data_IF_857710929710
#
_entry.id   IF_857710929710
#
_cell.length_a   1.000
_cell.length_b   1.000
_cell.length_c   1.000
_cell.angle_alpha   90.00
_cell.angle_beta   90.00
_cell.angle_gamma   90.00
#
_symmetry.space_group_name_H-M   'P 1'
#
loop_
_entity.id
_entity.type
_entity.pdbx_description
1 polymer ?
#
# COMPACT_ATOMS: atom_id res chain seq x y z
N UNK A 1 -12.90 -21.29 12.79
CA UNK A 1 -12.09 -20.59 12.87
C UNK A 1 -10.89 -20.30 11.59
N UNK A 2 -9.85 -19.77 11.31
CA UNK A 2 -8.93 -19.79 10.14
C UNK A 2 -9.21 -21.34 9.91
N UNK A 3 -9.58 -21.74 8.63
CA UNK A 3 -9.95 -23.36 7.70
C UNK A 3 -10.91 -23.82 8.64
N UNK A 4 -12.55 -23.02 9.22
CA UNK A 4 -13.70 -24.19 9.05
C UNK A 4 -14.86 -23.46 7.93
N UNK A 5 -14.84 -24.37 7.28
CA UNK A 5 -15.57 -24.28 6.14
C UNK A 5 -16.95 -23.37 6.43
N UNK A 6 -17.28 -22.41 5.77
CA UNK A 6 -18.59 -21.57 5.81
C UNK A 6 -19.55 -21.60 4.50
N UNK A 7 -20.29 -21.29 4.82
CA UNK A 7 -21.41 -21.14 3.72
C UNK A 7 -21.71 -20.03 2.84
N UNK A 8 -21.05 -19.15 3.61
CA UNK A 8 -20.84 -17.13 3.30
C UNK A 8 -19.66 -17.08 3.27
N UNK A 9 -19.32 -16.26 2.69
CA UNK A 9 -17.77 -15.16 2.48
C UNK A 9 -17.88 -14.61 4.04
N UNK A 10 -16.92 -14.92 4.94
CA UNK A 10 -16.77 -14.50 6.52
C UNK A 10 -15.41 -13.98 6.51
N UNK A 11 -15.48 -12.62 7.34
CA UNK A 11 -13.69 -12.13 7.54
C UNK A 11 -13.15 -13.52 8.54
N UNK A 12 -13.72 -14.26 9.22
CA UNK A 12 -12.92 -15.26 10.03
C UNK A 12 -12.93 -14.19 11.63
N UNK A 13 -13.48 -12.96 11.46
CA UNK A 13 -13.45 -12.39 12.70
C UNK A 13 -14.41 -12.62 13.73
N UNK A 14 -14.16 -12.36 15.06
CA UNK A 14 -15.69 -12.41 15.99
C UNK A 14 -16.32 -11.72 15.40
N UNK A 15 -18.09 -11.71 15.71
CA UNK A 15 -18.47 -10.84 15.05
C UNK A 15 -18.65 -9.38 16.09
N UNK A 16 -18.16 -9.33 17.30
CA UNK A 16 -18.06 -8.14 17.62
C UNK A 16 -16.63 -7.10 17.39
N UNK A 17 -15.53 -7.94 16.58
CA UNK A 17 -14.12 -7.25 16.25
C UNK A 17 -14.42 -7.25 14.33
N UNK A 18 -16.04 -7.26 14.29
CA UNK A 18 -16.01 -7.43 12.29
C UNK A 18 -16.54 -6.08 11.96
N UNK A 19 -15.95 -4.69 11.74
CA UNK A 19 -16.16 -3.72 11.19
C UNK A 19 -15.86 -3.13 12.66
N UNK A 20 -15.37 -3.58 13.61
CA UNK A 20 -15.38 -2.43 15.05
C UNK A 20 -14.66 -1.15 15.01
N UNK A 21 -14.83 -0.44 15.49
CA UNK A 21 -14.12 0.96 15.49
C UNK A 21 -13.57 1.50 16.88
N UNK A 22 -12.40 1.47 17.30
CA UNK A 22 -11.94 1.87 18.49
C UNK A 22 -12.75 3.26 18.90
N UNK A 23 -13.08 3.22 19.90
CA UNK A 23 -13.37 4.84 20.70
C UNK A 23 -12.29 5.72 20.53
N UNK A 24 -11.74 7.18 20.71
CA UNK A 24 -11.04 7.89 20.58
C UNK A 24 -10.45 7.42 22.09
N UNK A 25 -10.77 7.13 23.12
CA UNK A 25 -10.09 6.70 24.75
C UNK A 25 -8.88 5.89 24.39
N UNK A 26 -9.77 4.46 23.55
CA UNK A 26 -9.33 3.43 23.15
C UNK A 26 -7.98 3.75 22.15
N UNK A 27 -7.96 4.40 21.07
CA UNK A 27 -7.39 4.62 19.90
C UNK A 27 -5.77 5.75 20.73
N UNK A 28 -6.23 6.65 21.65
CA UNK A 28 -5.18 7.12 22.44
C UNK A 28 -3.96 6.09 23.12
N UNK A 29 -4.48 5.43 23.89
CA UNK A 29 -4.08 4.03 24.39
C UNK A 29 -2.66 3.55 23.41
N UNK A 30 -3.26 3.40 22.04
CA UNK A 30 -2.38 2.87 21.30
C UNK A 30 -0.82 4.20 20.65
N UNK A 31 -1.07 5.39 21.06
CA UNK A 31 -0.18 6.58 20.51
C UNK A 31 1.12 6.10 21.08
N UNK A 32 1.04 5.13 22.30
CA UNK A 32 2.80 5.25 22.57
C UNK A 32 3.75 4.17 21.95
N UNK A 33 3.21 3.43 21.09
CA UNK A 33 3.59 2.56 20.16
C UNK A 33 3.29 2.69 18.43
N UNK A 34 2.30 4.26 18.22
CA UNK A 34 2.19 4.76 17.16
C UNK A 34 3.42 5.40 17.08
N UNK A 35 3.81 5.09 15.46
CA UNK A 35 4.73 6.18 14.74
C UNK A 35 4.03 6.18 13.20
N UNK A 36 4.55 7.34 12.27
CA UNK A 36 4.30 7.67 11.44
C UNK A 36 5.51 7.16 10.75
N UNK A 37 5.54 6.53 9.56
CA UNK A 37 6.87 5.61 9.11
C UNK A 37 6.37 6.97 7.27
N UNK A 38 7.22 7.91 6.87
CA UNK A 38 7.04 8.37 5.78
C UNK A 38 8.07 7.85 4.53
N UNK A 39 7.48 7.52 3.55
CA UNK A 39 8.40 6.64 2.53
C UNK A 39 8.32 7.48 0.78
N UNK A 40 9.56 8.63 0.81
CA UNK A 40 9.69 9.36 -0.32
C UNK A 40 9.96 8.14 -1.26
N UNK A 41 9.24 8.62 -2.63
CA UNK A 41 9.09 7.91 -3.41
C UNK A 41 10.34 8.55 -4.29
N UNK A 42 11.77 7.89 -4.50
CA UNK A 42 12.62 7.92 -5.38
C UNK A 42 12.28 7.86 -7.03
N UNK A 43 12.30 6.53 -7.04
CA UNK A 43 11.34 5.88 -8.15
C UNK A 43 10.40 4.64 -8.01
N UNK A 44 9.67 4.52 -9.40
CA UNK A 44 9.15 3.31 -8.94
C UNK A 44 8.81 2.58 -10.55
N UNK A 45 8.76 1.43 -10.47
CA UNK A 45 9.05 0.84 -11.98
C UNK A 45 7.83 0.09 -11.76
N UNK A 46 6.80 0.22 -13.27
CA UNK A 46 5.57 -0.14 -13.84
C UNK A 46 5.87 -1.26 -14.34
N UNK A 47 5.18 -2.41 -14.53
CA UNK A 47 4.95 -3.91 -14.81
C UNK A 47 3.78 -4.17 -15.89
N UNK A 48 3.69 -4.36 -16.81
CA UNK A 48 2.32 -4.47 -17.44
C UNK A 48 3.00 -6.19 -18.22
N UNK A 49 1.80 -7.34 -17.20
CA UNK A 49 2.07 -8.48 -18.22
C UNK A 49 0.52 -8.87 -18.87
N UNK A 50 2.20 -9.11 -20.19
CA UNK A 50 1.21 -9.90 -21.56
C UNK A 50 1.74 -10.80 -21.89
N UNK A 51 1.04 -11.62 -23.03
CA UNK A 51 1.38 -12.98 -23.26
C UNK A 51 2.46 -12.69 -24.25
N UNK A 52 2.25 -11.34 -25.41
CA UNK A 52 3.73 -11.47 -25.88
C UNK A 52 4.35 -10.84 -25.56
N UNK A 53 5.00 -11.06 -24.26
CA UNK A 53 6.15 -10.18 -24.05
C UNK A 53 5.52 -9.17 -23.02
N UNK A 54 6.54 -9.04 -21.58
CA UNK A 54 6.19 -7.77 -20.59
C UNK A 54 6.76 -6.46 -21.07
N UNK A 55 6.26 -5.71 -20.04
CA UNK A 55 6.65 -4.05 -20.72
C UNK A 55 6.80 -3.50 -19.15
N UNK A 56 7.88 -2.89 -18.97
CA UNK A 56 8.43 -2.17 -17.86
C UNK A 56 9.04 -0.98 -18.00
N UNK A 57 8.58 0.18 -17.70
CA UNK A 57 8.62 1.40 -17.57
C UNK A 57 9.56 1.95 -16.10
N UNK A 58 10.67 2.71 -16.35
CA UNK A 58 10.80 2.91 -14.45
C UNK A 58 10.82 4.56 -14.54
N UNK A 59 10.29 5.64 -13.77
CA UNK A 59 10.08 7.26 -13.58
C UNK A 59 11.06 7.23 -12.67
N UNK A 60 11.75 7.90 -12.65
CA UNK A 60 12.55 8.70 -11.34
C UNK A 60 12.02 10.66 -10.58
N UNK A 61 12.20 10.87 -9.92
CA UNK A 61 11.38 11.95 -9.41
C UNK A 61 12.77 12.61 -8.70
N UNK A 62 12.64 14.22 -8.87
CA UNK A 62 13.38 14.80 -8.81
C UNK A 62 13.07 14.83 -6.76
N UNK A 63 14.43 15.44 -6.31
CA UNK A 63 14.46 15.30 -4.38
C UNK A 63 13.66 16.82 -4.37
N UNK A 64 12.38 16.85 -4.41
CA UNK A 64 11.41 18.15 -4.03
C UNK A 64 10.77 17.73 -2.33
N UNK A 65 11.46 18.78 -1.71
CA UNK A 65 11.30 19.19 -0.49
C UNK A 65 10.05 19.85 0.15
N UNK A 66 8.78 19.52 -0.76
CA UNK A 66 7.75 20.99 -0.80
C UNK A 66 7.24 21.45 -2.25
N UNK A 67 7.47 20.35 -3.28
CA UNK A 67 6.91 21.26 -4.99
C UNK A 67 7.11 20.35 -5.86
N UNK A 68 5.69 20.55 -6.79
CA UNK A 68 5.65 19.78 -7.31
C UNK A 68 6.22 18.69 -7.89
N UNK A 69 5.81 17.03 -7.76
CA UNK A 69 6.53 15.76 -8.02
C UNK A 69 7.12 16.25 -9.50
N UNK A 70 8.00 16.12 -10.03
CA UNK A 70 8.58 15.99 -11.18
C UNK A 70 9.53 15.18 -11.33
N UNK A 71 8.99 14.19 -13.09
CA UNK A 71 9.91 13.59 -13.18
C UNK A 71 11.00 13.81 -14.00
N UNK A 72 11.84 13.48 -13.38
CA UNK A 72 13.38 13.93 -13.98
C UNK A 72 13.35 12.63 -15.46
N UNK A 73 13.07 11.50 -14.53
CA UNK A 73 13.24 10.69 -16.16
C UNK A 73 12.15 9.54 -15.97
N UNK A 74 12.00 9.15 -17.36
CA UNK A 74 11.36 8.45 -18.11
C UNK A 74 12.07 7.46 -18.89
N UNK A 75 11.92 5.96 -18.72
CA UNK A 75 12.53 4.95 -19.10
C UNK A 75 11.72 3.54 -19.66
N UNK A 76 11.84 3.26 -20.58
CA UNK A 76 11.10 2.01 -21.04
C UNK A 76 12.69 0.88 -20.84
N UNK A 77 12.55 -0.17 -20.06
CA UNK A 77 12.85 -1.08 -19.50
C UNK A 77 13.03 -2.25 -20.55
N UNK A 78 14.05 -2.80 -21.03
CA UNK A 78 13.64 -4.02 -21.77
C UNK A 78 13.54 -5.21 -20.98
N UNK A 79 12.13 -5.45 -21.30
CA UNK A 79 11.39 -6.48 -20.40
C UNK A 79 12.60 -7.82 -19.56
#
# INVERSE_FOLDING_TARGET
GPGTESDEPTSGLKPEKDNFDYTMEESEKGYENFTVIQCKIKSFEWLYLAAKGHRRAKFEFANNLGSETTFIRKTWLVP
#
